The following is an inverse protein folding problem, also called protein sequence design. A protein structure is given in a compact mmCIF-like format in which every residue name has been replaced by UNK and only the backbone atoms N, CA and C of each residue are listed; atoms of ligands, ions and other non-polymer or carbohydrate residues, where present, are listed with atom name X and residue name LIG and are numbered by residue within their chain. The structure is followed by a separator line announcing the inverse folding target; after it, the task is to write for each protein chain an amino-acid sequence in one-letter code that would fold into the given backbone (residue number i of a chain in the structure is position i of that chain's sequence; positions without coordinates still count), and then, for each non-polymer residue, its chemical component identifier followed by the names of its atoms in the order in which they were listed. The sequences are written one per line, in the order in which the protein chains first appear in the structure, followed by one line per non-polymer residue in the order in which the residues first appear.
data_IF_790487762663
#
_entry.id   IF_790487762663
#
_cell.length_a   1.000
_cell.length_b   1.000
_cell.length_c   1.000
_cell.angle_alpha   90.00
_cell.angle_beta   90.00
_cell.angle_gamma   90.00
#
_symmetry.space_group_name_H-M   'P 1'
#
loop_
_entity.id
_entity.type
_entity.pdbx_description
1 polymer ?
#
# COMPACT_ATOMS: atom_id res chain seq x y z
N UNK A 1 -12.35 13.40 -21.12
CA UNK A 1 -12.54 12.66 -19.72
C UNK A 1 -11.13 13.40 -18.64
N UNK A 2 -11.28 13.52 -17.40
CA UNK A 2 -10.91 14.04 -16.58
C UNK A 2 -10.09 13.08 -16.03
N UNK A 3 -8.71 13.18 -16.33
CA UNK A 3 -7.74 12.24 -15.36
C UNK A 3 -7.73 12.84 -13.79
N UNK A 4 -8.72 12.12 -13.12
CA UNK A 4 -8.47 12.07 -11.56
C UNK A 4 -7.02 11.69 -11.47
N UNK A 5 -5.92 13.01 -11.25
CA UNK A 5 -4.71 13.04 -10.67
C UNK A 5 -4.99 12.63 -9.24
N UNK A 6 -4.94 11.16 -8.82
CA UNK A 6 -5.12 10.69 -7.41
C UNK A 6 -3.93 11.73 -6.89
N UNK A 7 -4.44 12.67 -6.15
CA UNK A 7 -3.58 14.25 -5.26
C UNK A 7 -1.98 12.76 -4.57
N UNK A 8 -1.35 13.19 -4.99
CA UNK A 8 0.04 12.13 -4.52
C UNK A 8 -0.22 12.76 -3.26
N UNK A 9 -0.22 12.07 -1.87
CA UNK A 9 -0.40 12.66 -0.64
C UNK A 9 1.38 12.77 -0.17
N UNK A 10 1.08 14.25 0.49
CA UNK A 10 3.23 15.02 0.74
C UNK A 10 3.17 14.38 1.92
N UNK A 11 2.44 13.28 2.45
CA UNK A 11 3.00 12.13 3.79
C UNK A 11 2.77 10.81 3.19
N UNK A 12 3.57 9.72 3.94
CA UNK A 12 3.08 8.77 3.80
C UNK A 12 1.58 8.47 4.38
N UNK A 13 1.40 7.28 3.67
CA UNK A 13 -0.63 6.50 3.91
C UNK A 13 -0.62 5.55 4.53
N UNK A 14 -1.08 5.61 6.08
CA UNK A 14 -1.31 4.15 6.51
C UNK A 14 -2.96 3.25 6.45
N UNK A 15 -2.89 2.60 5.64
CA UNK A 15 -4.29 1.58 5.84
C UNK A 15 -4.15 0.68 6.81
N UNK A 16 -5.01 0.20 8.46
CA UNK A 16 -4.66 -1.14 9.02
C UNK A 16 -6.05 -1.97 8.77
N UNK A 17 -6.35 -2.85 8.17
CA UNK A 17 -7.36 -3.89 8.23
C UNK A 17 -7.43 -5.33 8.96
N UNK A 18 -8.44 -5.43 9.50
CA UNK A 18 -8.57 -6.47 10.52
C UNK A 18 -9.10 -7.44 10.15
N UNK A 19 -8.91 -9.17 10.53
CA UNK A 19 -9.60 -10.19 10.42
C UNK A 19 -9.75 -10.29 8.58
N UNK A 20 -8.39 -10.53 8.00
CA UNK A 20 -8.47 -11.05 7.13
C UNK A 20 -7.59 -12.23 7.06
N UNK A 21 -7.83 -13.39 5.74
CA UNK A 21 -7.26 -14.37 5.71
C UNK A 21 -6.02 -14.24 4.90
N UNK A 22 -4.64 -15.16 4.80
CA UNK A 22 -4.01 -15.17 4.52
C UNK A 22 -4.04 -15.04 3.05
N UNK A 23 -5.15 -16.01 2.37
CA UNK A 23 -5.77 -16.01 1.23
C UNK A 23 -5.83 -14.29 0.47
N UNK A 24 -6.94 -14.00 1.41
CA UNK A 24 -7.60 -12.55 1.16
C UNK A 24 -5.96 -11.63 0.77
N UNK A 25 -4.74 -11.77 2.01
CA UNK A 25 -3.67 -10.80 1.75
C UNK A 25 -3.07 -11.34 0.57
N UNK A 26 -2.80 -12.35 0.29
CA UNK A 26 -2.34 -12.64 -1.00
C UNK A 26 -3.18 -12.30 -2.41
N UNK A 27 -4.21 -11.95 -2.67
CA UNK A 27 -5.56 -11.23 -3.45
C UNK A 27 -4.50 -9.63 -3.51
N UNK A 28 -4.65 -9.09 -2.28
CA UNK A 28 -4.34 -7.42 -2.22
C UNK A 28 -3.48 -7.41 -3.05
N UNK A 29 -2.14 -8.39 -2.56
CA UNK A 29 -0.79 -8.47 -3.02
C UNK A 29 -0.92 -8.51 -4.68
N UNK A 30 -1.51 -9.18 -5.28
CA UNK A 30 -1.91 -9.18 -6.92
C UNK A 30 -2.70 -8.12 -7.07
N UNK A 31 -3.41 -7.65 -6.83
CA UNK A 31 -3.84 -6.38 -6.98
C UNK A 31 -2.89 -4.80 -7.31
N UNK A 32 -1.76 -5.25 -6.36
CA UNK A 32 -0.54 -3.88 -5.99
C UNK A 32 0.30 -4.64 -6.55
N UNK A 33 0.97 -5.57 -7.19
CA UNK A 33 1.94 -5.74 -8.20
C UNK A 33 2.86 -5.08 -8.59
N UNK A 34 1.62 -4.52 -9.39
CA UNK A 34 2.89 -3.28 -10.63
C UNK A 34 2.49 -1.76 -10.04
N UNK A 35 2.18 -1.72 -8.95
CA UNK A 35 1.86 -0.18 -7.68
C UNK A 35 3.23 0.26 -7.00
N UNK A 36 3.82 1.03 -7.64
CA UNK A 36 5.23 1.63 -7.36
C UNK A 36 4.06 2.45 -6.05
N UNK A 37 5.31 2.47 -4.42
CA UNK A 37 4.86 3.24 -3.80
C UNK A 37 4.16 2.44 -2.84
N UNK A 38 3.90 1.41 -2.57
CA UNK A 38 3.52 0.51 -1.95
C UNK A 38 3.66 -0.46 -1.28
N UNK A 39 3.15 -0.56 0.13
CA UNK A 39 4.15 -1.45 0.74
C UNK A 39 3.20 -2.23 1.62
N UNK A 40 3.10 -3.54 1.43
CA UNK A 40 2.24 -4.41 1.99
C UNK A 40 2.44 -5.27 3.09
N UNK A 41 2.16 -5.51 4.60
CA UNK A 41 2.01 -6.55 4.79
C UNK A 41 0.92 -7.25 5.95
N UNK A 42 1.48 -8.19 6.62
CA UNK A 42 0.44 -9.05 6.97
C UNK A 42 1.08 -9.99 8.70
N UNK A 43 0.41 -10.09 9.16
CA UNK A 43 0.40 -9.96 10.49
C UNK A 43 -0.97 -10.72 11.24
N UNK A 44 -0.71 -12.05 11.50
CA UNK A 44 -1.56 -12.96 12.37
C UNK A 44 -3.17 -12.28 11.92
N UNK A 45 -3.97 -11.81 11.10
CA UNK A 45 -5.02 -11.49 10.03
C UNK A 45 -5.34 -10.06 10.33
N UNK A 46 -3.95 -9.61 10.32
CA UNK A 46 -3.93 -7.95 9.76
C UNK A 46 -3.30 -7.96 8.88
N UNK A 47 -4.09 -6.87 8.30
CA UNK A 47 -3.13 -6.18 6.68
C UNK A 47 -2.73 -4.67 6.67
N UNK A 48 -0.90 -4.31 6.55
CA UNK A 48 -1.17 -3.21 6.60
C UNK A 48 -0.93 -2.61 5.06
N UNK A 49 -1.07 -1.88 4.70
CA UNK A 49 -1.31 -0.75 3.39
C UNK A 49 -0.63 0.31 3.72
N UNK A 50 1.09 0.12 3.49
CA UNK A 50 1.89 1.64 3.42
C UNK A 50 2.54 2.35 1.98
N UNK A 51 1.31 3.18 2.11
CA UNK A 51 1.49 4.56 0.68
C UNK A 51 2.96 5.22 0.80
N UNK A 52 4.02 5.00 0.30
CA UNK A 52 5.27 5.80 1.03
C UNK A 52 5.15 6.62 -0.29
N UNK A 53 5.95 7.63 -0.03
CA UNK A 53 6.41 9.21 -1.08
C UNK A 53 7.17 8.66 -1.77
N UNK A 54 7.55 9.40 -2.84
CA UNK A 54 8.40 9.03 -3.63
C UNK A 54 9.83 9.54 -3.28
N UNK A 55 10.09 10.31 -2.34
CA UNK A 55 11.28 10.67 -1.51
C UNK A 55 11.93 9.63 -0.26
N UNK A 56 10.86 8.93 0.47
CA UNK A 56 10.75 7.89 1.07
C UNK A 56 11.67 6.55 0.21
N UNK A 57 11.18 6.89 -0.99
CA UNK A 57 11.47 5.64 -1.83
C UNK A 57 12.90 5.59 -2.46
N UNK A 58 13.29 6.91 -2.47
CA UNK A 58 15.20 7.22 -3.18
C UNK A 58 15.53 7.38 -2.23
N UNK A 59 15.72 7.64 -0.69
CA UNK A 59 16.29 7.74 0.67
C UNK A 59 16.03 5.92 1.40
N UNK A 60 16.00 4.93 0.44
CA UNK A 60 16.10 4.28 1.68
C UNK A 60 17.43 4.16 2.97
N UNK A 61 17.24 4.65 4.03
CA UNK A 61 18.09 4.25 5.23
C UNK A 61 17.74 3.20 5.63
#
# INVERSE_FOLDING_TARGET
MTSQLLNRPAQDQRIIEHNRTWQQFQLIQQGFYNSPGIRLFYDKGTVENLAVTPEHEIFKT
#
